data_IF_440102112030
#
_entry.id   IF_440102112030
#
_cell.length_a   1.000
_cell.length_b   1.000
_cell.length_c   1.000
_cell.angle_alpha   90.00
_cell.angle_beta   90.00
_cell.angle_gamma   90.00
#
_symmetry.space_group_name_H-M   'P 1'
#
loop_
_entity.id
_entity.type
_entity.pdbx_description
1 polymer ?
#
# COMPACT_ATOMS: atom_id res chain seq x y z
N UNK A 1 3.14 -17.80 17.73
CA UNK A 1 4.56 -16.87 17.86
C UNK A 1 3.48 -16.09 19.37
N UNK A 2 4.54 -15.39 19.48
CA UNK A 2 4.11 -14.52 21.03
C UNK A 2 3.67 -13.26 20.46
N UNK A 3 3.75 -12.93 18.90
CA UNK A 3 3.32 -11.23 18.85
C UNK A 3 1.94 -11.65 18.43
N UNK A 4 0.99 -12.45 18.43
CA UNK A 4 -0.01 -12.61 18.15
C UNK A 4 -1.05 -12.72 19.67
N UNK A 5 -0.19 -13.41 20.48
CA UNK A 5 -0.50 -13.25 21.88
C UNK A 5 -0.76 -11.72 22.77
N UNK A 6 0.56 -11.25 22.36
CA UNK A 6 0.89 -10.06 22.74
C UNK A 6 -0.36 -9.00 22.28
N UNK A 7 -0.21 -8.95 20.66
CA UNK A 7 -1.33 -8.48 20.42
C UNK A 7 -2.80 -8.32 20.92
N UNK A 8 -2.93 -9.38 21.14
CA UNK A 8 -4.82 -9.92 21.90
C UNK A 8 -4.57 -9.59 23.37
N UNK A 9 -3.74 -9.27 24.21
CA UNK A 9 -3.63 -8.87 25.64
C UNK A 9 -3.42 -7.52 25.19
N UNK A 10 -2.78 -7.01 24.84
CA UNK A 10 -3.08 -5.74 24.67
C UNK A 10 -4.46 -4.98 24.16
N UNK A 11 -4.91 -5.83 23.07
CA UNK A 11 -6.58 -5.15 22.79
C UNK A 11 -7.12 -5.60 23.88
N UNK A 12 -7.21 -6.37 24.39
CA UNK A 12 -8.26 -6.92 25.86
C UNK A 12 -7.91 -5.96 26.77
N UNK A 13 -6.77 -5.25 27.10
CA UNK A 13 -6.81 -4.27 28.04
C UNK A 13 -7.03 -2.89 27.46
N UNK A 14 -7.02 -2.73 26.11
CA UNK A 14 -7.74 -1.25 25.66
C UNK A 14 -9.60 -1.37 25.74
N UNK A 15 -9.87 -2.40 25.76
CA UNK A 15 -11.66 -3.20 25.77
C UNK A 15 -11.62 -2.49 26.98
N UNK A 16 -10.79 -3.59 28.22
CA UNK A 16 -11.07 -3.39 29.75
C UNK A 16 -10.75 -1.50 30.15
N UNK A 17 -9.97 -0.52 29.54
CA UNK A 17 -9.76 0.60 29.44
C UNK A 17 -10.99 1.22 28.97
N UNK A 18 -11.95 0.54 27.77
CA UNK A 18 -13.11 1.25 27.06
C UNK A 18 -14.10 0.96 28.15
N UNK A 19 -14.34 -0.16 28.70
CA UNK A 19 -15.61 -0.88 29.40
C UNK A 19 -15.76 -0.08 30.85
N UNK A 20 -14.56 0.37 31.34
CA UNK A 20 -14.78 1.25 32.36
C UNK A 20 -15.01 2.89 31.85
N UNK A 21 -15.27 3.28 31.15
CA UNK A 21 -15.85 4.70 30.14
C UNK A 21 -17.18 4.41 30.59
N UNK A 22 -17.63 3.10 30.23
CA UNK A 22 -19.49 2.73 30.21
C UNK A 22 -19.71 3.36 31.72
N UNK A 23 -21.40 4.64 31.54
CA UNK A 23 -21.85 4.66 32.11
C UNK A 23 -22.94 3.36 32.72
N UNK A 24 -23.83 2.77 31.99
CA UNK A 24 -24.22 1.82 32.18
C UNK A 24 -24.02 0.60 32.67
N UNK A 25 -24.01 0.19 33.77
CA UNK A 25 -23.72 -1.12 34.64
C UNK A 25 -24.19 -2.34 33.82
N UNK A 26 -25.01 -2.82 33.12
CA UNK A 26 -25.67 -3.30 32.07
C UNK A 26 -24.85 -3.34 31.28
N UNK A 27 -24.13 -2.77 30.77
CA UNK A 27 -23.59 -2.63 29.52
C UNK A 27 -22.53 -3.43 29.76
N UNK A 28 -21.74 -2.75 31.08
CA UNK A 28 -20.31 -3.27 31.79
C UNK A 28 -20.25 -4.70 31.53
N UNK A 29 -21.47 -5.46 32.86
CA UNK A 29 -21.32 -6.97 32.96
C UNK A 29 -21.21 -7.51 31.70
N UNK A 30 -22.13 -7.45 30.45
CA UNK A 30 -22.11 -8.26 29.24
C UNK A 30 -20.41 -7.68 28.88
N UNK A 31 -20.18 -6.25 28.92
CA UNK A 31 -19.02 -6.49 27.92
C UNK A 31 -17.57 -6.85 28.46
N UNK A 32 -17.46 -6.94 29.92
CA UNK A 32 -16.60 -7.59 31.03
C UNK A 32 -16.75 -8.36 30.81
N UNK A 33 -17.96 -9.47 30.71
CA UNK A 33 -18.10 -11.30 30.53
C UNK A 33 -17.22 -11.09 29.16
N UNK A 34 -17.25 -10.56 28.22
CA UNK A 34 -17.17 -11.06 26.93
C UNK A 34 -15.44 -10.39 26.54
N UNK A 35 -15.34 -9.31 27.51
CA UNK A 35 -13.65 -9.32 28.01
C UNK A 35 -12.68 -10.24 28.21
N UNK A 36 -13.53 -11.20 29.74
CA UNK A 36 -12.84 -12.25 29.76
C UNK A 36 -12.74 -13.26 29.82
N UNK A 37 -13.58 -13.83 28.80
CA UNK A 37 -14.26 -14.86 27.47
C UNK A 37 -12.40 -14.61 26.62
N UNK A 38 -12.45 -13.29 26.01
CA UNK A 38 -11.91 -13.40 24.96
C UNK A 38 -10.57 -13.53 25.65
N UNK A 39 -9.84 -12.88 26.85
CA UNK A 39 -8.79 -13.16 27.83
C UNK A 39 -8.64 -15.14 28.13
N UNK A 40 -9.88 -15.68 28.71
CA UNK A 40 -9.78 -17.23 28.51
C UNK A 40 -9.68 -17.64 27.82
N UNK A 41 -10.05 -17.36 26.00
CA UNK A 41 -9.20 -18.59 25.10
C UNK A 41 -7.84 -18.10 24.66
N UNK A 42 -7.75 -16.38 24.59
CA UNK A 42 -6.20 -16.46 24.89
C UNK A 42 -5.24 -16.94 25.53
N UNK A 43 -5.38 -17.42 26.84
CA UNK A 43 -4.72 -17.88 27.79
C UNK A 43 -4.93 -19.47 27.49
N UNK A 44 -5.99 -20.38 26.94
CA UNK A 44 -5.89 -21.20 27.00
C UNK A 44 -5.57 -21.91 25.30
N UNK A 45 -5.03 -21.09 24.89
CA UNK A 45 -3.39 -21.25 23.57
C UNK A 45 -4.56 -21.26 22.15
N UNK A 46 -5.66 -20.32 22.63
CA UNK A 46 -6.32 -20.23 21.29
C UNK A 46 -6.44 -18.47 20.63
N UNK A 47 -5.11 -18.35 20.35
CA UNK A 47 -4.97 -16.69 20.42
C UNK A 47 -6.11 -16.44 19.00
N UNK A 48 -5.96 -17.05 18.00
CA UNK A 48 -6.85 -16.55 16.84
C UNK A 48 -8.47 -16.07 17.15
N UNK A 49 -9.23 -17.79 18.09
CA UNK A 49 -10.60 -17.19 18.63
C UNK A 49 -10.72 -16.07 19.38
N UNK A 50 -9.53 -15.95 20.45
CA UNK A 50 -10.05 -14.86 21.47
C UNK A 50 -9.66 -13.46 20.38
N UNK A 51 -8.98 -13.13 19.09
CA UNK A 51 -8.75 -11.66 18.17
C UNK A 51 -10.47 -11.82 17.98
N UNK A 52 -10.93 -13.03 17.23
CA UNK A 52 -12.12 -12.99 16.72
C UNK A 52 -12.87 -12.46 17.83
N UNK A 53 -13.37 -13.08 18.82
CA UNK A 53 -14.42 -12.58 19.91
C UNK A 53 -14.08 -11.49 20.49
N UNK A 54 -13.05 -10.53 20.22
CA UNK A 54 -12.36 -9.12 20.92
C UNK A 54 -12.89 -8.70 19.43
N UNK A 55 -12.73 -8.72 18.10
CA UNK A 55 -13.30 -7.83 17.13
C UNK A 55 -14.76 -7.50 17.02
N UNK A 56 -15.61 -8.99 17.16
CA UNK A 56 -16.93 -9.29 17.49
C UNK A 56 -17.56 -8.17 18.60
N UNK A 57 -16.71 -8.20 19.83
CA UNK A 57 -17.39 -7.60 20.91
C UNK A 57 -16.99 -5.71 20.34
N UNK A 58 -15.89 -5.34 19.93
CA UNK A 58 -16.06 -4.06 19.59
C UNK A 58 -16.51 -3.64 17.98
N UNK A 59 -17.07 -4.53 16.92
CA UNK A 59 -18.27 -4.07 16.61
C UNK A 59 -18.85 -3.79 17.21
N UNK A 60 -19.68 -4.75 18.22
CA UNK A 60 -21.06 -4.65 18.93
C UNK A 60 -20.82 -3.61 19.74
N UNK A 61 -20.06 -3.39 20.33
CA UNK A 61 -19.73 -1.67 21.19
C UNK A 61 -19.68 -0.58 20.26
N UNK A 62 -18.91 -0.06 18.83
CA UNK A 62 -19.21 0.57 17.97
C UNK A 62 -20.77 0.70 17.36
N UNK A 63 -21.43 -0.09 17.11
CA UNK A 63 -22.62 -0.18 16.63
C UNK A 63 -23.41 0.22 18.10
N UNK A 64 -23.44 -0.03 19.14
CA UNK A 64 -23.94 0.40 20.20
C UNK A 64 -23.87 1.71 20.74
N UNK A 65 -22.95 2.22 20.63
CA UNK A 65 -22.63 3.59 20.61
C UNK A 65 -22.98 4.36 19.79
N UNK A 66 -22.54 4.50 18.51
CA UNK A 66 -23.10 4.77 17.34
C UNK A 66 -24.50 4.86 17.03
N UNK A 67 -25.42 3.99 17.64
CA UNK A 67 -26.94 3.63 17.62
C UNK A 67 -27.77 4.71 17.21
N UNK A 68 -27.60 5.67 18.29
CA UNK A 68 -28.26 6.72 18.57
C UNK A 68 -27.44 8.00 17.29
N UNK A 69 -26.66 7.68 16.58
CA UNK A 69 -26.08 9.05 15.73
C UNK A 69 -26.33 8.34 14.11
N UNK A 70 -26.80 7.16 13.58
CA UNK A 70 -27.57 6.57 12.92
C UNK A 70 -28.62 6.83 13.03
N UNK A 71 -29.23 7.43 13.74
CA UNK A 71 -30.92 7.63 13.45
C UNK A 71 -30.70 9.50 14.21
N UNK A 72 -30.28 9.74 12.69
CA UNK A 72 -29.90 11.17 12.20
C UNK A 72 -31.20 11.92 11.48
N UNK A 73 -32.02 12.64 11.66
CA UNK A 73 -32.73 13.36 11.17
C UNK A 73 -33.28 13.28 9.61
N UNK A 74 -33.92 13.20 8.68
CA UNK A 74 -34.50 12.37 7.54
C UNK A 74 -33.80 14.32 6.45
N UNK A 75 -33.49 14.53 6.18
CA UNK A 75 -32.43 15.20 5.60
C UNK A 75 -31.41 14.81 5.12
N UNK A 76 -31.50 14.03 4.20
CA UNK A 76 -30.34 13.66 2.99
C UNK A 76 -29.35 14.72 2.88
N UNK A 77 -28.22 14.64 2.83
CA UNK A 77 -26.93 15.02 2.84
C UNK A 77 -27.02 15.25 1.70
N UNK A 78 -26.89 16.72 0.57
CA UNK A 78 -26.93 17.06 -0.42
C UNK A 78 -25.82 16.59 -0.94
N UNK A 79 -25.51 16.12 -2.64
CA UNK A 79 -24.69 15.62 -3.18
C UNK A 79 -23.11 16.66 -2.80
N UNK A 80 -23.34 17.99 -2.61
CA UNK A 80 -22.44 18.86 -2.99
C UNK A 80 -22.56 19.57 -1.61
N UNK A 81 -22.54 18.50 -0.29
CA UNK A 81 -21.66 18.97 0.79
C UNK A 81 -20.37 18.31 1.33
N UNK A 82 -19.79 18.76 2.46
CA UNK A 82 -18.47 18.55 3.08
C UNK A 82 -18.63 17.35 3.77
N UNK A 83 -19.53 16.88 3.82
CA UNK A 83 -20.04 15.84 4.86
C UNK A 83 -20.09 14.79 4.29
N UNK A 84 -20.99 14.47 2.87
CA UNK A 84 -21.38 13.69 2.28
C UNK A 84 -20.02 12.84 1.30
N UNK A 85 -18.82 14.27 1.08
CA UNK A 85 -17.31 14.06 0.22
C UNK A 85 -16.45 12.98 1.52
N UNK A 86 -16.70 13.91 2.62
CA UNK A 86 -16.07 13.36 3.81
C UNK A 86 -16.16 11.89 4.14
N UNK A 87 -17.48 11.26 4.19
CA UNK A 87 -18.22 9.83 3.95
C UNK A 87 -17.29 9.08 3.11
N UNK A 88 -17.45 9.83 1.57
CA UNK A 88 -17.17 8.69 0.67
C UNK A 88 -15.56 8.66 0.92
N UNK A 89 -14.39 9.51 1.25
CA UNK A 89 -13.12 10.07 1.62
C UNK A 89 -13.31 8.62 2.49
N UNK A 90 -13.71 8.94 3.53
CA UNK A 90 -13.56 7.77 4.46
C UNK A 90 -13.80 6.13 4.01
N UNK A 91 -14.48 6.68 3.47
CA UNK A 91 -14.96 4.78 2.73
C UNK A 91 -14.32 4.20 1.84
N UNK A 92 -13.24 5.10 1.04
CA UNK A 92 -12.07 4.81 0.50
C UNK A 92 -10.99 4.41 0.89
N UNK A 93 -10.98 4.96 1.98
CA UNK A 93 -9.80 4.76 3.05
C UNK A 93 -9.82 3.48 3.63
N UNK A 94 -10.93 3.18 3.81
CA UNK A 94 -11.38 2.06 4.95
C UNK A 94 -11.29 0.41 3.70
N UNK A 95 -11.25 0.81 2.39
CA UNK A 95 -11.50 -0.11 1.10
C UNK A 95 -9.87 -0.60 1.30
N UNK A 96 -9.27 0.52 1.22
CA UNK A 96 -7.96 0.43 0.49
C UNK A 96 -7.08 -0.44 1.91
N UNK A 97 -7.56 -0.22 3.36
CA UNK A 97 -7.42 -0.87 4.46
C UNK A 97 -7.62 -2.43 4.56
N UNK A 98 -8.92 -2.47 3.89
CA UNK A 98 -9.54 -3.90 3.65
C UNK A 98 -8.59 -4.67 2.89
N UNK A 99 -8.11 -3.61 1.97
CA UNK A 99 -7.43 -4.56 0.54
C UNK A 99 -5.91 -5.14 1.10
N UNK A 100 -5.21 -4.08 1.86
CA UNK A 100 -4.08 -4.44 1.91
C UNK A 100 -4.00 -5.62 3.32
N UNK A 101 -4.92 -5.53 4.11
CA UNK A 101 -5.62 -6.30 4.99
C UNK A 101 -5.85 -7.70 4.51
N UNK A 102 -6.55 -7.71 3.44
CA UNK A 102 -6.89 -9.11 2.69
C UNK A 102 -5.48 -9.29 2.84
N UNK A 103 -4.86 -9.06 1.83
CA UNK A 103 -3.34 -9.59 0.78
C UNK A 103 -2.22 -9.62 2.08
N UNK A 104 -2.18 -9.02 3.11
CA UNK A 104 -0.89 -9.62 4.32
C UNK A 104 -1.33 -10.34 5.30
N UNK A 105 -3.06 -10.50 5.20
CA UNK A 105 -3.23 -11.17 6.38
C UNK A 105 -4.12 -12.93 5.73
N UNK A 106 -3.55 -13.52 4.49
CA UNK A 106 -4.03 -14.62 4.28
C UNK A 106 -3.28 -15.61 4.72
N UNK A 107 -2.39 -15.85 5.42
CA UNK A 107 -1.51 -16.76 6.14
C UNK A 107 -2.25 -16.83 7.57
N UNK A 108 -2.49 -15.40 8.03
CA UNK A 108 -3.60 -15.48 9.20
C UNK A 108 -4.79 -15.98 9.57
N UNK A 109 -5.56 -15.70 8.27
CA UNK A 109 -6.81 -16.14 7.40
C UNK A 109 -6.61 -17.73 7.59
N UNK A 110 -5.39 -18.57 6.86
CA UNK A 110 -5.59 -20.02 6.35
C UNK A 110 -5.21 -20.50 7.63
N UNK A 111 -4.76 -19.80 8.48
CA UNK A 111 -4.50 -20.76 10.18
C UNK A 111 -5.56 -20.73 10.88
N UNK A 112 -6.36 -19.58 10.30
CA UNK A 112 -7.42 -19.22 11.54
C UNK A 112 -8.36 -20.30 10.79
N UNK A 113 -8.65 -20.69 9.49
CA UNK A 113 -10.33 -21.46 8.92
C UNK A 113 -9.57 -22.56 9.32
N UNK A 114 -8.40 -23.33 10.02
CA UNK A 114 -8.34 -24.80 9.90
C UNK A 114 -8.87 -25.23 10.72
N UNK A 115 -9.44 -24.81 12.47
CA UNK A 115 -10.07 -25.42 13.06
C UNK A 115 -11.64 -25.89 12.69
N UNK A 116 -11.90 -24.89 11.31
CA UNK A 116 -13.34 -25.11 10.78
C UNK A 116 -13.24 -25.80 9.56
N UNK A 117 -12.22 -26.82 8.62
CA UNK A 117 -11.93 -27.16 7.64
C UNK A 117 -13.38 -28.53 7.44
N UNK A 118 -13.49 -29.49 8.76
CA UNK A 118 -13.94 -30.13 8.56
C UNK A 118 -16.05 -29.70 8.35
N UNK A 119 -15.95 -28.77 8.91
CA UNK A 119 -17.21 -27.87 8.83
C UNK A 119 -17.51 -27.12 7.39
N UNK A 120 -16.10 -26.78 7.12
CA UNK A 120 -16.69 -26.46 5.61
C UNK A 120 -16.38 -27.05 4.83
N UNK A 121 -15.39 -28.32 4.44
CA UNK A 121 -15.97 -29.32 3.78
C UNK A 121 -17.34 -30.20 3.75
N UNK A 122 -17.80 -30.38 5.01
CA UNK A 122 -19.02 -30.75 4.92
C UNK A 122 -20.33 -30.06 4.24
N UNK A 123 -20.00 -28.82 4.25
CA UNK A 123 -20.85 -27.74 4.04
C UNK A 123 -20.96 -27.51 2.43
N UNK A 124 -19.48 -28.02 1.91
CA UNK A 124 -19.33 -28.07 0.38
C UNK A 124 -19.73 -29.11 -0.31
N UNK A 125 -20.10 -30.20 0.38
CA UNK A 125 -20.81 -31.68 -0.15
C UNK A 125 -22.32 -31.37 0.06
N UNK A 126 -22.81 -30.54 1.01
CA UNK A 126 -24.07 -30.22 0.71
C UNK A 126 -24.40 -29.29 0.00
N UNK A 127 -23.57 -27.87 -0.51
CA UNK A 127 -24.44 -26.76 -1.12
C UNK A 127 -23.91 -27.30 -2.74
N UNK A 128 -22.39 -28.16 -2.64
CA UNK A 128 -21.90 -27.62 -4.15
C UNK A 128 -20.92 -26.61 -4.67
N UNK A 129 -20.84 -25.86 -3.15
CA UNK A 129 -20.06 -24.66 -3.35
C UNK A 129 -18.34 -24.94 -3.26
N UNK A 130 -17.62 -24.99 -4.15
CA UNK A 130 -16.25 -25.18 -4.71
C UNK A 130 -15.43 -24.56 -3.37
N UNK A 131 -15.82 -23.08 -3.40
CA UNK A 131 -15.74 -22.13 -2.59
C UNK A 131 -15.11 -22.41 -0.84
N UNK A 132 -15.98 -23.26 -0.40
CA UNK A 132 -15.83 -23.42 0.90
C UNK A 132 -14.88 -24.77 0.81
N UNK A 133 -14.68 -25.42 0.23
CA UNK A 133 -13.41 -26.66 -0.04
C UNK A 133 -12.54 -25.98 -0.58
N UNK A 134 -11.97 -25.25 -1.23
CA UNK A 134 -10.93 -24.45 -1.25
C UNK A 134 -10.53 -23.42 -0.14
N UNK A 135 -10.88 -22.96 0.82
CA UNK A 135 -11.55 -22.45 2.44
C UNK A 135 -11.03 -23.50 3.07
N UNK A 136 -11.42 -24.92 3.11
CA UNK A 136 -11.22 -25.99 4.03
C UNK A 136 -9.91 -26.13 4.04
N UNK A 137 -9.49 -26.39 2.65
CA UNK A 137 -8.13 -27.06 2.57
C UNK A 137 -7.20 -25.56 2.82
N UNK A 138 -7.33 -24.44 3.28
CA UNK A 138 -6.55 -23.34 3.67
C UNK A 138 -5.90 -22.69 1.95
N UNK A 139 -6.06 -23.41 1.30
CA UNK A 139 -5.38 -22.55 -0.09
C UNK A 139 -5.66 -21.59 -0.32
N UNK A 140 -6.14 -20.02 0.34
CA UNK A 140 -5.94 -19.08 0.27
C UNK A 140 -4.55 -18.92 -0.18
N UNK A 141 -4.26 -18.08 -1.29
CA UNK A 141 -3.22 -17.51 -1.47
C UNK A 141 -2.45 -16.08 -2.15
N UNK A 142 -2.19 -15.45 -1.30
CA UNK A 142 -2.14 -13.83 -2.23
C UNK A 142 -1.49 -14.34 -3.87
N UNK A 143 -2.16 -13.00 -4.45
CA UNK A 143 -1.92 -13.38 -5.96
C UNK A 143 -0.29 -13.61 -6.23
N UNK A 144 -0.03 -13.91 -7.02
CA UNK A 144 1.31 -14.76 -7.72
C UNK A 144 2.01 -13.13 -7.51
N UNK A 145 1.37 -12.28 -8.42
CA UNK A 145 2.18 -11.06 -8.46
C UNK A 145 1.71 -9.61 -8.04
N UNK A 146 1.94 -9.74 -6.05
CA UNK A 146 1.49 -8.62 -5.63
C UNK A 146 1.47 -7.42 -5.76
N UNK A 147 2.78 -6.97 -6.66
CA UNK A 147 2.83 -5.49 -6.79
C UNK A 147 2.12 -4.97 -7.78
N UNK A 148 1.37 -5.87 -9.05
CA UNK A 148 0.24 -5.74 -10.07
C UNK A 148 -1.07 -5.57 -9.34
N UNK A 149 -1.11 -6.48 -8.27
CA UNK A 149 -2.24 -6.51 -7.25
C UNK A 149 -2.55 -5.66 -6.61
N UNK A 150 -1.55 -4.90 -5.92
CA UNK A 150 -1.65 -3.87 -5.00
C UNK A 150 -1.91 -2.23 -5.96
N UNK A 151 -0.89 -2.25 -7.58
CA UNK A 151 -0.95 -1.03 -8.17
C UNK A 151 -2.34 -1.34 -8.79
N UNK A 152 -3.08 -2.83 -8.88
CA UNK A 152 -4.49 -2.23 -9.51
C UNK A 152 -5.78 -1.72 -9.08
N UNK A 153 -6.05 -1.54 -7.30
CA UNK A 153 -6.36 -1.50 -6.05
C UNK A 153 -6.07 -0.37 -5.72
N UNK A 154 -4.99 0.23 -5.24
CA UNK A 154 -4.49 1.28 -4.37
C UNK A 154 -4.03 2.50 -5.06
N UNK A 155 -3.70 2.02 -6.71
CA UNK A 155 -3.33 3.50 -7.28
C UNK A 155 -4.97 4.21 -7.57
N UNK A 156 -5.86 3.89 -8.00
CA UNK A 156 -7.33 4.30 -8.53
C UNK A 156 -7.38 4.47 -7.33
N UNK A 157 -7.72 4.17 -6.15
CA UNK A 157 -7.71 4.57 -4.72
C UNK A 157 -7.53 5.79 -4.24
N UNK A 158 -5.82 5.96 -4.56
CA UNK A 158 -5.59 6.98 -4.72
C UNK A 158 -5.94 8.43 -5.01
N UNK A 159 -5.89 8.02 -6.46
CA UNK A 159 -5.77 8.69 -7.57
C UNK A 159 -7.73 9.80 -6.76
N UNK A 160 -8.36 8.71 -6.57
CA UNK A 160 -9.64 9.09 -5.76
C UNK A 160 -9.24 10.17 -4.71
N UNK A 161 -8.61 9.17 -3.88
CA UNK A 161 -8.67 10.51 -2.41
C UNK A 161 -7.98 11.01 -2.28
N UNK A 162 -6.83 11.54 -3.84
CA UNK A 162 -6.30 12.85 -3.57
C UNK A 162 -6.88 14.20 -4.17
N UNK A 163 -7.94 13.90 -5.47
CA UNK A 163 -9.14 14.34 -5.74
C UNK A 163 -9.79 14.97 -4.81
N UNK A 164 -10.38 14.21 -4.04
CA UNK A 164 -11.41 14.55 -3.06
C UNK A 164 -10.82 15.54 -2.01
N UNK A 165 -9.41 15.16 -1.62
CA UNK A 165 -8.83 16.06 -0.45
C UNK A 165 -8.23 17.36 -1.21
N UNK A 166 -8.05 17.73 -2.54
CA UNK A 166 -8.24 18.89 -3.24
C UNK A 166 -9.56 19.33 -3.42
N UNK A 167 -10.81 18.83 -3.57
CA UNK A 167 -12.53 19.03 -3.47
C UNK A 167 -12.66 19.45 -2.29
N UNK A 168 -13.04 18.61 -1.28
CA UNK A 168 -13.32 18.91 0.15
C UNK A 168 -12.91 19.72 1.04
N UNK A 169 -11.92 20.70 0.81
CA UNK A 169 -11.28 21.50 1.69
C UNK A 169 -12.46 22.97 0.82
N UNK A 170 -13.41 23.09 -0.46
CA UNK A 170 -13.78 24.27 -0.45
C UNK A 170 -15.28 23.75 -0.51
N UNK A 171 -15.33 22.99 -0.12
CA UNK A 171 -17.16 22.32 0.31
C UNK A 171 -17.87 23.28 1.45
N UNK A 172 -18.78 23.68 1.77
CA UNK A 172 -19.16 24.36 2.88
C UNK A 172 -20.28 22.66 3.46
N UNK A 173 -20.04 23.49 4.66
CA UNK A 173 -21.53 22.46 5.21
C UNK A 173 -23.08 22.65 4.83
N UNK A 174 -23.71 21.39 4.82
CA UNK A 174 -24.97 21.28 3.88
C UNK A 174 -24.82 20.92 2.24
N UNK A 175 -24.58 22.51 2.03
CA UNK A 175 -24.64 22.42 0.49
C UNK A 175 -23.67 23.47 -0.33
N UNK A 176 -23.30 23.56 -1.32
CA UNK A 176 -22.46 24.15 -2.09
C UNK A 176 -22.64 24.36 -3.09
N UNK A 177 -22.46 25.63 -3.66
CA UNK A 177 -23.01 25.77 -5.37
C UNK A 177 -21.35 25.64 -6.17
N UNK A 178 -21.61 24.31 -6.27
CA UNK A 178 -21.03 23.62 -7.36
C UNK A 178 -20.04 24.60 -8.72
N UNK A 179 -20.81 25.56 -9.23
CA UNK A 179 -20.05 26.54 -9.62
C UNK A 179 -19.27 27.55 -9.04
N UNK A 180 -19.31 28.08 -7.97
CA UNK A 180 -18.57 28.58 -6.66
C UNK A 180 -17.39 27.85 -6.93
N UNK A 181 -17.37 26.55 -6.02
CA UNK A 181 -16.33 25.89 -6.08
C UNK A 181 -15.51 25.07 -7.21
N UNK A 182 -16.35 24.91 -8.50
CA UNK A 182 -15.72 24.94 -9.66
C UNK A 182 -14.51 25.97 -10.27
N UNK A 183 -15.42 27.15 -10.16
CA UNK A 183 -14.39 28.36 -10.16
C UNK A 183 -13.09 28.80 -9.38
N UNK A 184 -13.09 28.05 -8.29
CA UNK A 184 -11.93 28.05 -7.33
C UNK A 184 -10.88 26.84 -7.04
N UNK A 185 -11.55 25.77 -8.23
CA UNK A 185 -10.44 24.78 -8.14
C UNK A 185 -9.88 24.62 -9.84
N UNK A 186 -10.09 25.86 -10.63
CA UNK A 186 -9.30 26.07 -12.02
C UNK A 186 -7.91 26.31 -11.76
N UNK A 187 -7.49 27.08 -10.92
CA UNK A 187 -6.33 27.49 -11.02
C UNK A 187 -5.19 26.16 -10.30
N UNK A 188 -6.01 25.52 -9.37
CA UNK A 188 -5.24 24.03 -9.37
C UNK A 188 -5.33 23.06 -9.91
N UNK A 189 -6.21 22.90 -10.82
CA UNK A 189 -6.05 22.53 -11.92
C UNK A 189 -5.53 22.27 -13.29
N UNK A 190 -5.60 23.88 -13.61
CA UNK A 190 -4.75 24.09 -14.46
C UNK A 190 -3.17 24.29 -14.20
N UNK A 191 -2.51 24.51 -13.35
CA UNK A 191 -1.20 24.45 -12.56
C UNK A 191 -0.88 23.03 -12.48
N UNK A 192 -1.68 22.12 -11.59
CA UNK A 192 -1.80 20.77 -11.99
C UNK A 192 -1.42 20.11 -12.99
N UNK A 193 -2.12 20.38 -14.42
CA UNK A 193 -2.18 19.43 -15.71
C UNK A 193 -0.80 20.73 -16.19
N UNK A 194 -0.27 21.55 -16.00
CA UNK A 194 1.08 22.07 -16.65
C UNK A 194 1.86 21.52 -16.26
N UNK A 195 2.05 21.08 -14.70
CA UNK A 195 3.27 20.47 -13.97
C UNK A 195 3.42 19.35 -14.10
N UNK A 196 2.13 18.21 -14.39
CA UNK A 196 2.31 17.10 -14.54
C UNK A 196 2.47 16.95 -16.12
N UNK A 197 2.45 17.86 -17.10
CA UNK A 197 2.66 17.89 -18.24
C UNK A 197 3.96 18.01 -18.71
N UNK A 198 4.71 18.50 -17.98
CA UNK A 198 5.88 18.89 -18.02
C UNK A 198 6.84 17.82 -17.43
N UNK A 199 6.40 17.15 -16.49
CA UNK A 199 7.36 16.14 -16.44
C UNK A 199 6.91 14.62 -16.80
N UNK A 200 5.78 14.72 -17.56
CA UNK A 200 5.56 13.34 -18.71
C UNK A 200 6.72 13.88 -19.72
N UNK A 201 6.73 15.08 -20.06
CA UNK A 201 7.43 15.21 -21.31
C UNK A 201 9.15 15.16 -20.75
N UNK A 202 9.73 15.84 -19.41
CA UNK A 202 10.35 15.49 -18.79
C UNK A 202 11.33 14.24 -18.67
N UNK A 203 10.51 13.03 -18.65
CA UNK A 203 10.76 11.81 -18.02
C UNK A 203 10.48 10.78 -18.36
N UNK A 204 9.51 11.13 -20.25
CA UNK A 204 9.05 10.38 -21.21
C UNK A 204 8.57 8.71 -20.90
N UNK A 205 7.24 9.74 -20.02
CA UNK A 205 6.62 8.69 -19.89
C UNK A 205 5.44 7.89 -20.82
N UNK A 206 5.54 6.59 -20.71
CA UNK A 206 5.04 5.93 -21.57
C UNK A 206 3.81 5.02 -21.04
N UNK A 207 2.87 5.03 -22.48
CA UNK A 207 1.05 4.94 -22.52
C UNK A 207 0.73 3.90 -20.97
N UNK A 208 1.74 2.99 -21.09
CA UNK A 208 1.45 2.13 -19.78
C UNK A 208 1.38 2.44 -18.34
N UNK A 209 2.05 3.62 -18.40
CA UNK A 209 1.81 4.69 -17.01
C UNK A 209 0.95 5.24 -16.67
N UNK A 210 -0.35 5.07 -17.66
CA UNK A 210 -1.36 6.11 -17.48
C UNK A 210 -1.63 6.20 -15.48
N UNK A 211 -1.78 5.21 -15.27
CA UNK A 211 -2.32 5.17 -13.58
C UNK A 211 -1.16 6.01 -12.79
N UNK A 212 0.24 5.95 -13.25
CA UNK A 212 1.42 7.09 -12.34
C UNK A 212 1.23 8.29 -12.56
N UNK A 213 0.56 8.68 -14.18
CA UNK A 213 0.95 9.89 -14.46
C UNK A 213 -0.56 10.76 -13.86
N UNK A 214 -1.98 10.13 -13.84
CA UNK A 214 -2.93 10.41 -12.55
C UNK A 214 -2.70 10.53 -11.49
N UNK A 215 -2.02 9.55 -10.73
CA UNK A 215 -1.78 9.64 -9.67
C UNK A 215 -0.75 11.21 -9.40
N UNK A 216 0.26 11.18 -10.32
CA UNK A 216 0.79 12.89 -10.20
C UNK A 216 0.10 13.65 -10.31
N UNK A 217 -0.96 13.88 -11.67
CA UNK A 217 -1.65 14.59 -11.62
C UNK A 217 -2.51 14.92 -10.00
N UNK A 218 -3.30 14.06 -9.98
CA UNK A 218 -4.53 14.16 -8.34
C UNK A 218 -3.21 14.48 -7.18
N UNK A 219 -2.17 14.23 -6.73
CA UNK A 219 -1.47 14.72 -5.70
C UNK A 219 -0.69 16.15 -5.89
N UNK A 220 -0.57 16.51 -7.35
CA UNK A 220 -0.55 18.02 -7.40
C UNK A 220 -1.65 18.64 -7.41
N UNK A 221 -2.44 18.13 -8.05
CA UNK A 221 -4.00 19.16 -7.69
C UNK A 221 -4.65 19.34 -6.29
N UNK A 222 -3.88 17.94 -5.25
CA UNK A 222 -4.63 18.38 -4.27
C UNK A 222 -3.33 19.57 -3.28
N UNK A 223 -2.25 19.12 -3.07
CA UNK A 223 -1.36 20.14 -3.08
C UNK A 223 -1.69 21.63 -3.23
N UNK A 224 -2.06 21.91 -4.61
CA UNK A 224 -2.34 23.21 -5.28
C UNK A 224 -3.47 23.57 -4.50
N UNK A 225 -3.98 22.95 -4.70
CA UNK A 225 -5.67 23.19 -4.20
C UNK A 225 -6.01 23.16 -2.57
N UNK A 226 -4.71 22.92 -2.16
CA UNK A 226 -4.66 23.12 -0.36
C UNK A 226 -3.66 24.60 -0.25
N UNK A 227 -2.97 24.56 -0.68
CA UNK A 227 -1.98 25.69 -1.07
C UNK A 227 -2.85 27.33 -1.29
N UNK A 228 -3.84 26.83 -2.34
CA UNK A 228 -4.56 27.88 -2.77
C UNK A 228 -6.02 28.56 -1.80
N UNK A 229 -5.93 27.23 -0.65
CA UNK A 229 -6.83 27.78 0.03
C UNK A 229 -6.34 28.53 1.09
N UNK A 230 -4.99 27.97 1.84
CA UNK A 230 -4.49 28.38 2.56
C UNK A 230 -4.41 30.01 2.04
N UNK A 231 -3.60 30.63 1.29
CA UNK A 231 -3.59 31.64 0.94
C UNK A 231 -4.70 32.79 0.71
N UNK A 232 -5.81 32.29 0.47
CA UNK A 232 -7.33 32.68 0.00
C UNK A 232 -8.14 33.01 1.62
N UNK A 233 -7.77 32.23 2.35
CA UNK A 233 -8.01 31.50 3.58
C UNK A 233 -7.78 32.69 4.64
N UNK A 234 -6.25 32.48 4.56
CA UNK A 234 -5.07 33.12 5.97
C UNK A 234 -5.89 34.60 6.44
N UNK A 235 -5.83 34.56 7.39
CA UNK A 235 -6.33 35.55 8.54
C UNK A 235 -5.25 35.82 9.22
N UNK A 236 -4.15 35.54 9.07
CA UNK A 236 -3.01 35.20 10.29
C UNK A 236 -3.54 34.33 11.97
N UNK A 237 -4.34 33.94 11.45
CA UNK A 237 -4.01 32.42 12.38
C UNK A 237 -3.63 31.51 12.15
N UNK A 238 -3.01 30.60 12.33
CA UNK A 238 -2.45 29.40 12.04
C UNK A 238 -3.19 28.05 12.70
N UNK A 239 -4.18 28.40 13.75
CA UNK A 239 -4.99 27.32 14.38
C UNK A 239 -5.74 26.73 13.28
N UNK A 240 -6.74 27.40 12.74
CA UNK A 240 -7.25 27.06 11.43
C UNK A 240 -6.81 26.14 10.36
N UNK A 241 -5.52 26.39 9.88
CA UNK A 241 -4.80 26.02 9.17
C UNK A 241 -3.84 24.35 8.80
N UNK A 242 -4.03 23.83 10.22
CA UNK A 242 -3.78 22.62 10.21
C UNK A 242 -3.98 21.35 9.44
N UNK A 243 -5.18 21.27 9.00
CA UNK A 243 -5.87 20.50 8.18
C UNK A 243 -5.06 20.47 6.14
N UNK A 244 -5.39 21.72 6.00
CA UNK A 244 -4.85 22.29 4.61
C UNK A 244 -2.89 22.39 4.61
N UNK A 245 -2.62 22.22 5.72
CA UNK A 245 -0.99 22.03 5.36
C UNK A 245 -0.89 20.51 5.42
N UNK A 246 -1.22 19.73 6.49
CA UNK A 246 -1.42 18.22 6.25
C UNK A 246 -1.67 17.63 5.12
N UNK A 247 -2.41 18.21 4.32
CA UNK A 247 -2.89 17.91 3.31
C UNK A 247 -1.90 18.10 2.16
N UNK A 248 -1.27 19.53 1.88
CA UNK A 248 0.07 19.53 1.12
C UNK A 248 1.03 18.88 1.30
N UNK A 249 1.20 18.37 3.03
CA UNK A 249 2.45 17.68 3.43
C UNK A 249 2.34 16.19 2.99
N UNK A 250 1.01 15.65 3.21
CA UNK A 250 1.01 14.33 2.79
C UNK A 250 0.54 13.85 0.74
N UNK A 251 0.08 14.95 0.82
CA UNK A 251 0.19 15.07 -1.18
C UNK A 251 1.65 15.24 -1.96
N UNK A 252 2.68 16.30 -1.22
CA UNK A 252 3.93 16.32 -1.94
C UNK A 252 4.89 15.59 -1.39
N UNK A 253 4.40 14.49 -0.24
CA UNK A 253 5.03 13.34 0.33
C UNK A 253 4.71 12.07 -1.07
N UNK A 254 3.52 11.70 -1.21
CA UNK A 254 3.25 10.53 -1.93
C UNK A 254 3.32 10.83 -3.45
N UNK A 255 3.81 12.47 -3.89
CA UNK A 255 4.36 13.07 -4.90
C UNK A 255 5.40 12.96 -5.12
N UNK A 256 6.60 13.01 -4.43
CA UNK A 256 7.98 12.65 -4.11
C UNK A 256 8.27 11.04 -4.07
N UNK A 257 7.66 10.50 -3.41
CA UNK A 257 7.26 8.51 -3.96
C UNK A 257 6.71 8.55 -4.89
N UNK A 258 6.13 8.73 -5.64
CA UNK A 258 5.58 8.20 -7.23
C UNK A 258 6.91 8.77 -7.74
N UNK A 259 7.42 9.89 -7.95
CA UNK A 259 8.79 10.53 -8.85
C UNK A 259 9.64 9.39 -8.33
N UNK A 260 9.97 8.87 -7.62
CA UNK A 260 11.17 8.13 -7.31
C UNK A 260 11.12 6.96 -7.30
N UNK A 261 10.03 6.37 -7.42
CA UNK A 261 9.69 4.89 -8.25
C UNK A 261 9.66 5.07 -9.23
N UNK A 262 9.47 5.74 -10.24
CA UNK A 262 8.69 6.24 -11.72
C UNK A 262 10.74 5.99 -12.09
N UNK A 263 11.32 7.01 -11.27
CA UNK A 263 12.99 6.68 -11.56
C UNK A 263 13.47 5.78 -11.45
N UNK A 264 13.15 4.54 -10.82
CA UNK A 264 13.83 3.17 -10.28
C UNK A 264 13.99 1.99 -11.29
N UNK A 265 15.20 2.50 -11.75
CA UNK A 265 15.57 1.21 -12.83
C UNK A 265 16.40 0.32 -12.09
N UNK A 266 15.72 -1.27 -12.82
CA UNK A 266 16.50 -2.13 -12.41
C UNK A 266 17.52 -3.16 -13.22
N UNK A 267 18.86 -2.47 -12.95
CA UNK A 267 20.16 -2.87 -13.30
C UNK A 267 19.81 -4.27 -13.23
N UNK A 268 19.90 -5.21 -12.26
CA UNK A 268 20.14 -6.69 -12.44
C UNK A 268 19.09 -7.46 -12.95
N UNK A 269 19.17 -7.57 -14.34
CA UNK A 269 18.48 -8.66 -15.48
C UNK A 269 19.26 -9.25 -15.89
N UNK A 270 19.08 -10.97 -15.19
CA UNK A 270 19.66 -12.04 -15.83
C UNK A 270 19.02 -12.34 -17.43
N UNK A 271 20.35 -12.38 -17.94
CA UNK A 271 20.01 -12.97 -19.40
C UNK A 271 20.70 -13.84 -19.80
N UNK A 272 21.11 -14.93 -18.66
CA UNK A 272 21.73 -16.51 -18.84
C UNK A 272 20.78 -17.30 -18.42
N UNK A 273 20.00 -17.95 -19.19
CA UNK A 273 19.34 -18.94 -18.76
C UNK A 273 18.08 -17.86 -18.03
N UNK A 274 16.99 -19.21 -17.36
CA UNK A 274 16.13 -19.13 -16.24
C UNK A 274 16.52 -19.17 -15.20
N UNK A 275 16.59 -18.54 -14.28
CA UNK A 275 16.67 -18.51 -13.20
C UNK A 275 15.79 -18.97 -12.04
N UNK A 276 14.08 -18.63 -12.42
CA UNK A 276 13.08 -19.51 -11.65
C UNK A 276 13.02 -20.83 -11.62
N UNK A 277 13.73 -21.55 -12.33
CA UNK A 277 13.75 -22.86 -12.51
C UNK A 277 15.08 -23.16 -11.10
N UNK A 278 15.95 -22.41 -10.52
CA UNK A 278 16.39 -22.44 -9.29
C UNK A 278 15.63 -22.33 -7.81
N UNK A 279 14.84 -21.86 -8.43
CA UNK A 279 13.65 -20.99 -7.23
C UNK A 279 12.91 -20.24 -7.62
N UNK A 280 11.30 -20.17 -7.43
CA UNK A 280 10.11 -19.84 -8.11
C UNK A 280 10.03 -18.29 -7.65
N UNK A 281 11.06 -18.22 -6.44
CA UNK A 281 10.66 -16.54 -5.92
C UNK A 281 12.29 -15.86 -6.70
N UNK A 282 12.56 -17.05 -8.00
CA UNK A 282 13.68 -15.99 -8.38
C UNK A 282 13.30 -15.36 -9.78
N UNK A 283 13.32 -14.09 -10.09
CA UNK A 283 13.03 -13.36 -12.06
C UNK A 283 13.85 -13.07 -12.52
N UNK A 284 13.61 -13.41 -13.66
CA UNK A 284 14.66 -12.97 -14.59
C UNK A 284 15.16 -11.65 -14.56
N UNK A 285 14.07 -10.85 -14.56
CA UNK A 285 14.01 -9.28 -15.22
C UNK A 285 14.45 -8.37 -13.61
N UNK A 286 14.73 -9.04 -12.55
CA UNK A 286 14.85 -8.07 -11.43
C UNK A 286 15.93 -8.89 -10.40
N UNK A 287 16.32 -10.16 -10.71
CA UNK A 287 17.30 -10.78 -10.55
C UNK A 287 18.36 -11.37 -10.89
N UNK A 288 19.78 -11.06 -10.39
CA UNK A 288 21.09 -11.58 -11.36
C UNK A 288 21.29 -12.84 -10.41
N UNK A 289 21.20 -13.52 -11.15
CA UNK A 289 22.24 -14.93 -10.62
C UNK A 289 23.74 -14.91 -10.63
N UNK A 290 24.34 -14.46 -9.72
CA UNK A 290 26.08 -14.24 -9.86
C UNK A 290 26.98 -15.11 -8.59
N UNK A 291 27.78 -16.00 -9.16
CA UNK A 291 28.13 -16.71 -8.52
C UNK A 291 29.72 -16.02 -8.08
N UNK A 292 30.45 -16.90 -7.09
CA UNK A 292 32.00 -16.38 -6.73
C UNK A 292 32.61 -16.64 -7.72
N UNK A 293 33.93 -15.04 -8.06
CA UNK A 293 34.73 -15.29 -9.12
C UNK A 293 33.61 -15.05 -10.46
N UNK A 294 32.74 -14.70 -10.46
CA UNK A 294 31.74 -14.37 -11.75
C UNK A 294 31.86 -12.69 -11.50
N UNK A 295 32.37 -12.39 -12.98
CA UNK A 295 31.73 -10.65 -13.45
C UNK A 295 30.62 -10.80 -14.65
N UNK A 296 29.55 -10.62 -14.07
CA UNK A 296 28.68 -9.64 -15.18
C UNK A 296 28.13 -8.72 -15.46
N UNK A 297 27.48 -7.89 -16.58
CA UNK A 297 27.46 -7.13 -16.60
C UNK A 297 25.60 -6.69 -16.42
N UNK A 298 25.92 -5.74 -15.22
CA UNK A 298 24.34 -5.04 -14.74
C UNK A 298 24.20 -4.07 -14.99
N UNK A 299 23.39 -3.43 -15.86
CA UNK A 299 23.08 -2.50 -16.19
C UNK A 299 24.11 -1.32 -17.15
N UNK A 300 24.94 -0.25 -16.22
CA UNK A 300 26.31 0.53 -16.68
C UNK A 300 27.21 -0.15 -16.32
N UNK A 301 27.18 -0.91 -15.36
CA UNK A 301 27.96 -1.22 -14.59
C UNK A 301 28.05 -3.31 -15.29
N UNK A 302 29.46 -3.44 -14.91
CA UNK A 302 30.06 -4.91 -14.42
C UNK A 302 30.16 -4.81 -13.06
N UNK A 303 29.34 -6.28 -12.64
CA UNK A 303 29.84 -6.41 -10.92
C UNK A 303 30.53 -7.83 -11.00
N UNK A 304 31.11 -7.93 -9.91
CA UNK A 304 32.11 -8.73 -9.72
C UNK A 304 32.01 -9.45 -7.93
N UNK A 305 31.30 -10.82 -8.34
CA UNK A 305 30.94 -11.30 -6.88
C UNK A 305 32.69 -12.18 -6.63
N UNK A 306 33.46 -11.63 -5.64
CA UNK A 306 34.43 -11.65 -5.04
C UNK A 306 34.74 -12.78 -4.20
N UNK A 307 34.20 -12.71 -2.98
CA UNK A 307 33.88 -13.44 -2.20
C UNK A 307 32.91 -13.34 -0.49
N UNK A 308 32.85 -14.50 -0.43
CA UNK A 308 31.60 -14.71 0.65
C UNK A 308 32.26 -14.44 2.13
N UNK A 309 31.77 -13.71 3.24
CA UNK A 309 32.69 -14.40 4.91
C UNK A 309 31.82 -13.76 5.07
N UNK A 310 31.87 -14.75 6.74
CA UNK A 310 31.01 -14.56 7.53
C UNK A 310 31.40 -13.67 9.27
N UNK A 311 30.68 -12.51 9.34
CA UNK A 311 31.17 -11.89 11.13
C UNK A 311 30.06 -12.41 11.90
N UNK A 312 30.19 -12.88 12.78
CA UNK A 312 29.43 -13.40 13.50
C UNK A 312 28.24 -13.85 12.94
N UNK A 313 26.48 -13.32 13.36
CA UNK A 313 25.73 -13.82 12.90
C UNK A 313 25.48 -13.20 11.30
N UNK A 314 26.46 -12.20 10.73
CA UNK A 314 26.41 -11.30 9.43
C UNK A 314 26.97 -12.19 8.10
N UNK A 315 26.27 -12.17 7.67
CA UNK A 315 26.99 -12.97 5.87
C UNK A 315 27.27 -11.66 5.13
N UNK A 316 28.80 -11.22 4.65
CA UNK A 316 29.30 -10.61 4.19
C UNK A 316 28.91 -10.75 2.76
N UNK A 317 29.22 -10.01 1.40
CA UNK A 317 29.64 -10.50 0.27
C UNK A 317 30.65 -9.42 -0.23
N UNK A 318 31.77 -9.71 -0.66
CA UNK A 318 32.31 -8.64 -1.35
C UNK A 318 32.59 -8.73 -2.84
N UNK A 319 31.78 -7.49 -2.79
CA UNK A 319 31.58 -7.37 -4.35
C UNK A 319 31.91 -5.94 -4.76
N UNK A 320 32.17 -6.07 -6.37
CA UNK A 320 33.10 -4.98 -7.13
C UNK A 320 32.29 -4.54 -8.47
N UNK A 321 31.59 -2.79 -8.13
CA UNK A 321 31.90 -2.93 -9.44
C UNK A 321 32.58 -1.64 -10.29
N UNK A 322 32.48 -2.20 -11.76
CA UNK A 322 33.00 -1.35 -12.64
C UNK A 322 31.82 -0.63 -13.68
N UNK A 323 32.69 0.60 -13.91
CA UNK A 323 31.66 1.34 -14.76
C UNK A 323 31.94 0.67 -16.28
N UNK A 324 31.04 0.51 -17.13
CA UNK A 324 30.76 -0.53 -18.16
C UNK A 324 31.09 0.82 -19.28
N UNK A 325 32.29 1.25 -19.37
CA UNK A 325 32.53 2.12 -19.85
C UNK A 325 31.81 2.21 -21.86
N UNK A 326 31.42 3.18 -22.33
CA UNK A 326 30.59 2.83 -23.57
C UNK A 326 31.55 3.18 -24.61
N UNK A 327 32.84 2.06 -24.60
CA UNK A 327 33.30 2.42 -25.97
C UNK A 327 33.23 1.92 -27.04
N UNK A 328 32.80 2.50 -28.04
CA UNK A 328 32.31 1.96 -29.22
C UNK A 328 33.37 1.22 -30.11
N UNK A 329 33.69 0.16 -29.79
CA UNK A 329 34.23 -0.65 -31.25
C UNK A 329 34.49 -1.03 -32.57
N UNK A 330 35.22 -0.41 -33.52
CA UNK A 330 34.86 -0.77 -34.80
C UNK A 330 35.16 -2.12 -34.66
N UNK A 331 33.96 -2.29 -36.11
CA UNK A 331 34.24 -3.87 -36.41
C UNK A 331 35.51 -4.35 -36.80
N UNK A 332 35.97 -5.54 -36.10
CA UNK A 332 37.52 -6.36 -36.42
C UNK A 332 38.55 -5.53 -35.03
N UNK A 333 38.23 -4.50 -34.16
CA UNK A 333 39.27 -3.89 -33.27
C UNK A 333 39.45 -5.05 -32.85
N UNK A 334 40.75 -5.28 -32.34
CA UNK A 334 41.20 -6.11 -31.18
C UNK A 334 41.55 -5.23 -29.90
N UNK A 335 40.68 -5.15 -29.08
CA UNK A 335 40.91 -4.47 -27.39
C UNK A 335 41.79 -5.68 -26.94
N UNK A 336 42.77 -5.60 -25.79
CA UNK A 336 43.61 -6.10 -24.73
C UNK A 336 42.41 -5.50 -23.66
N UNK A 337 42.15 -6.49 -22.94
CA UNK A 337 41.10 -6.19 -21.67
C UNK A 337 41.58 -7.84 -20.41
N UNK A 338 42.14 -7.32 -19.26
CA UNK A 338 42.79 -8.56 -18.25
C UNK A 338 43.32 -9.16 -18.82
N UNK A 339 44.29 -9.20 -19.55
CA UNK A 339 44.97 -9.96 -20.19
C UNK A 339 44.81 -11.15 -21.70
N UNK A 340 43.44 -10.64 -21.70
CA UNK A 340 42.65 -11.45 -22.43
C UNK A 340 42.80 -10.07 -23.96
N UNK A 341 43.21 -11.01 -25.38
CA UNK A 341 42.64 -10.37 -26.48
C UNK A 341 41.59 -10.35 -27.03
N UNK A 342 40.50 -9.72 -27.34
CA UNK A 342 39.06 -9.54 -27.39
C UNK A 342 38.75 -8.81 -29.28
N UNK A 343 38.15 -9.78 -29.96
CA UNK A 343 38.08 -8.60 -31.16
C UNK A 343 36.10 -8.21 -31.35
N UNK A 344 36.08 -7.59 -31.87
CA UNK A 344 34.69 -7.26 -31.51
C UNK A 344 34.19 -7.48 -33.32
N UNK A 345 33.24 -8.17 -33.23
CA UNK A 345 32.45 -9.49 -34.51
C UNK A 345 30.98 -8.15 -34.89
N UNK A 346 30.78 -7.08 -34.34
CA UNK A 346 29.70 -6.23 -35.10
C UNK A 346 30.00 -5.36 -34.30
N UNK A 347 29.34 -3.94 -35.45
CA UNK A 347 28.87 -2.97 -34.48
C UNK A 347 27.80 -3.00 -33.59
N UNK A 348 28.18 -2.74 -31.98
CA UNK A 348 27.44 -3.02 -30.90
C UNK A 348 27.80 -1.35 -30.23
N UNK A 349 26.32 -0.47 -30.21
CA UNK A 349 25.99 0.18 -29.90
C UNK A 349 25.72 0.12 -28.43
#
# INVERSE_FOLDING_TARGET
GILPQLLAYLLSFVTLGHLMLLEDLDSRKIYGGLALGTLGLVAAGQPALGLLAFLGVMAAAAIRAFRKEFRSDEKEDALWSREFWMFVGSLLLVLGAVHITWQTSVPVFNHFLEPFSPLLSWAEGVTGWTVLGDLAQHDLAPGTDLDRTYHLVQVPLAVLIFLLIGLAQWLKYKNSDIRVVAGKLVRATLGATALTGSLVVMYDFESHEIPRVALLFATLFAALSNADYIVQMWKGRLDTMGSPLAHVGFALTIFGAVISTAQKNVISQNRIGDISTLNEELNNATDLLLMEGDTLPMGPYFVSYRKRRQEGIHVLFDMTYFERSPKTYALGQIVAHEGMLWQALGDHK
#
